data_IF_109815180490
#
_entry.id   IF_109815180490
#
_cell.length_a   1.000
_cell.length_b   1.000
_cell.length_c   1.000
_cell.angle_alpha   90.00
_cell.angle_beta   90.00
_cell.angle_gamma   90.00
#
_symmetry.space_group_name_H-M   'P 1'
#
loop_
_entity.id
_entity.type
_entity.pdbx_description
1 polymer ?
#
# COMPACT_ATOMS: atom_id res chain seq x y z
N UNK A 1 -29.20 -19.42 2.33
CA UNK A 1 -30.10 -18.95 3.62
C UNK A 1 -30.03 -20.34 4.76
N UNK A 2 -30.59 -21.66 4.43
CA UNK A 2 -30.93 -22.78 5.30
C UNK A 2 -29.70 -22.87 6.40
N UNK A 3 -28.42 -22.86 5.68
CA UNK A 3 -26.64 -22.94 6.14
C UNK A 3 -26.60 -21.98 6.66
N UNK A 4 -27.00 -20.45 6.45
CA UNK A 4 -26.76 -18.78 7.21
C UNK A 4 -27.58 -19.31 8.90
N UNK A 5 -29.30 -19.68 8.67
CA UNK A 5 -29.59 -19.73 9.67
C UNK A 5 -29.02 -20.78 10.88
N UNK A 6 -28.69 -21.89 10.70
CA UNK A 6 -28.11 -22.55 11.45
C UNK A 6 -26.60 -22.22 12.41
N UNK A 7 -26.06 -21.48 11.01
CA UNK A 7 -24.23 -20.74 11.69
C UNK A 7 -24.89 -19.70 12.78
N UNK A 8 -25.68 -18.76 11.89
CA UNK A 8 -26.23 -17.64 13.01
C UNK A 8 -26.44 -17.85 14.28
N UNK A 9 -27.45 -19.07 14.06
CA UNK A 9 -27.96 -19.30 15.96
C UNK A 9 -27.08 -20.08 16.40
N UNK A 10 -25.99 -20.85 15.99
CA UNK A 10 -25.02 -21.51 16.58
C UNK A 10 -23.43 -20.17 17.07
N UNK A 11 -23.49 -18.83 16.38
CA UNK A 11 -22.94 -18.65 16.79
C UNK A 11 -23.57 -17.00 17.16
N UNK A 12 -24.62 -17.08 17.85
CA UNK A 12 -25.21 -16.34 18.53
C UNK A 12 -24.22 -15.55 20.02
N UNK A 13 -24.46 -14.57 19.96
CA UNK A 13 -24.07 -13.88 21.41
C UNK A 13 -24.70 -14.31 22.62
N UNK A 14 -26.30 -13.55 22.67
CA UNK A 14 -26.84 -14.37 23.61
C UNK A 14 -26.90 -16.08 23.48
N UNK A 15 -26.77 -16.47 22.94
CA UNK A 15 -26.28 -18.19 23.23
C UNK A 15 -24.82 -18.67 23.83
N UNK A 16 -24.08 -17.73 23.42
CA UNK A 16 -22.15 -17.58 24.11
C UNK A 16 -22.01 -16.17 25.03
N UNK A 17 -22.76 -16.06 26.13
CA UNK A 17 -22.16 -15.20 26.79
C UNK A 17 -21.15 -15.72 27.39
N UNK A 18 -20.38 -16.51 27.52
CA UNK A 18 -19.19 -16.90 28.06
C UNK A 18 -17.58 -15.93 27.58
N UNK A 19 -17.84 -15.57 25.99
CA UNK A 19 -17.33 -14.67 25.30
C UNK A 19 -18.29 -14.03 24.16
N UNK A 20 -18.62 -12.94 24.54
CA UNK A 20 -19.67 -12.10 24.16
C UNK A 20 -18.85 -11.70 22.80
N UNK A 21 -17.46 -10.83 23.19
CA UNK A 21 -16.68 -10.23 21.83
C UNK A 21 -16.76 -11.31 20.48
N UNK A 22 -16.37 -12.23 20.91
CA UNK A 22 -15.68 -13.41 20.11
C UNK A 22 -17.21 -14.29 18.84
N UNK A 23 -18.39 -14.37 19.48
CA UNK A 23 -19.18 -14.57 19.27
C UNK A 23 -19.98 -13.50 18.22
N UNK A 24 -19.81 -12.39 18.59
CA UNK A 24 -20.32 -11.03 18.26
C UNK A 24 -19.71 -11.32 16.48
N UNK A 25 -18.04 -11.14 16.43
CA UNK A 25 -17.25 -11.16 15.51
C UNK A 25 -17.67 -12.13 14.79
N UNK A 26 -17.64 -13.29 14.95
CA UNK A 26 -18.52 -14.98 14.19
C UNK A 26 -19.45 -14.45 13.67
N UNK A 27 -20.71 -13.88 14.42
CA UNK A 27 -22.16 -13.76 13.79
C UNK A 27 -21.91 -13.11 12.93
N UNK A 28 -20.76 -11.64 12.61
CA UNK A 28 -20.81 -10.65 11.62
C UNK A 28 -20.33 -11.14 10.66
N UNK A 29 -19.00 -11.83 10.75
CA UNK A 29 -18.37 -12.68 9.40
C UNK A 29 -19.29 -13.68 8.92
N UNK A 30 -20.38 -14.27 9.63
CA UNK A 30 -21.53 -15.42 9.14
C UNK A 30 -22.52 -14.32 8.33
N UNK A 31 -22.58 -13.52 8.38
CA UNK A 31 -23.44 -12.30 8.04
C UNK A 31 -23.15 -11.62 6.98
N UNK A 32 -21.78 -11.01 7.23
CA UNK A 32 -21.11 -10.85 6.01
C UNK A 32 -21.09 -11.54 4.77
N UNK A 33 -20.82 -13.15 5.11
CA UNK A 33 -20.32 -13.85 4.02
C UNK A 33 -21.75 -14.16 3.16
N UNK A 34 -22.72 -14.12 4.31
CA UNK A 34 -24.22 -14.24 3.75
C UNK A 34 -24.85 -13.17 2.79
N UNK A 35 -24.21 -12.27 2.92
CA UNK A 35 -24.70 -11.10 2.00
C UNK A 35 -24.08 -10.91 0.48
N UNK A 36 -22.44 -11.51 1.28
CA UNK A 36 -21.77 -11.76 -0.20
C UNK A 36 -21.83 -12.55 -1.41
N UNK A 37 -22.81 -13.14 -0.68
CA UNK A 37 -23.26 -14.81 -1.56
C UNK A 37 -24.26 -14.59 -2.18
N UNK A 38 -25.23 -13.35 -1.86
CA UNK A 38 -26.63 -12.84 -2.37
C UNK A 38 -26.06 -12.25 -3.73
N UNK A 39 -25.12 -11.53 -3.70
CA UNK A 39 -24.97 -10.88 -5.09
C UNK A 39 -24.05 -11.67 -6.04
N UNK A 40 -24.86 -12.04 -6.96
CA UNK A 40 -23.81 -12.92 -7.89
C UNK A 40 -22.88 -12.89 -8.54
N UNK A 41 -22.08 -11.61 -8.43
CA UNK A 41 -20.52 -11.90 -8.97
C UNK A 41 -19.96 -12.06 -8.02
N UNK A 42 -20.28 -11.73 -6.63
CA UNK A 42 -19.41 -12.57 -5.56
C UNK A 42 -19.46 -13.99 -5.69
N UNK A 43 -21.21 -14.46 -5.59
CA UNK A 43 -20.62 -15.76 -5.70
C UNK A 43 -20.23 -16.69 -6.86
N UNK A 44 -20.13 -15.69 -8.02
CA UNK A 44 -19.62 -16.76 -9.20
C UNK A 44 -18.34 -16.53 -8.63
N UNK A 45 -17.47 -15.21 -8.26
CA UNK A 45 -15.68 -15.53 -7.81
C UNK A 45 -15.38 -16.45 -7.12
N UNK A 46 -16.46 -16.87 -5.84
CA UNK A 46 -16.04 -17.81 -4.64
C UNK A 46 -16.44 -19.33 -5.66
N UNK A 47 -17.21 -19.64 -6.60
CA UNK A 47 -17.85 -20.42 -6.88
C UNK A 47 -16.20 -20.81 -8.02
N UNK A 48 -15.69 -19.69 -8.99
CA UNK A 48 -14.54 -20.03 -9.65
C UNK A 48 -13.35 -20.31 -9.33
N UNK A 49 -12.77 -20.02 -7.67
CA UNK A 49 -12.09 -20.04 -6.73
C UNK A 49 -12.33 -21.66 -6.01
N UNK A 50 -13.33 -22.09 -5.97
CA UNK A 50 -13.69 -23.77 -5.65
C UNK A 50 -13.15 -24.42 -7.19
N UNK A 51 -13.70 -24.12 -7.78
CA UNK A 51 -13.57 -25.34 -9.21
C UNK A 51 -11.51 -25.03 -9.62
N UNK A 52 -10.69 -23.81 -9.50
CA UNK A 52 -9.85 -23.56 -10.02
C UNK A 52 -9.07 -24.12 -8.68
N UNK A 53 -9.59 -24.59 -7.64
CA UNK A 53 -8.90 -25.60 -6.04
C UNK A 53 -9.18 -27.02 -6.79
N UNK A 54 -10.12 -27.85 -7.64
CA UNK A 54 -10.19 -28.73 -7.55
C UNK A 54 -9.21 -29.32 -8.82
N UNK A 55 -9.25 -28.28 -10.25
CA UNK A 55 -8.58 -28.39 -11.11
C UNK A 55 -7.42 -28.83 -10.73
N UNK A 56 -6.64 -27.74 -9.88
CA UNK A 56 -5.50 -28.11 -9.71
C UNK A 56 -5.19 -29.24 -8.51
N UNK A 57 -5.76 -29.50 -7.79
CA UNK A 57 -5.58 -31.05 -7.26
C UNK A 57 -6.16 -32.12 -7.97
N UNK A 58 -6.90 -32.39 -9.35
CA UNK A 58 -6.73 -32.77 -10.36
C UNK A 58 -5.77 -32.94 -11.46
N UNK A 59 -4.88 -31.97 -11.40
CA UNK A 59 -3.55 -31.51 -12.27
C UNK A 59 -2.69 -32.22 -11.73
N UNK A 60 -2.63 -32.11 -9.82
CA UNK A 60 -1.68 -32.35 -9.49
C UNK A 60 -2.00 -34.27 -9.76
N UNK A 61 -2.44 -34.48 -9.03
CA UNK A 61 -2.94 -36.17 -9.22
C UNK A 61 -2.49 -36.74 -10.54
N UNK A 62 -2.91 -36.03 -11.53
CA UNK A 62 -2.46 -36.43 -13.08
C UNK A 62 -1.23 -36.49 -13.16
N UNK A 63 -0.50 -35.40 -12.58
CA UNK A 63 0.84 -35.27 -12.96
C UNK A 63 1.71 -36.35 -12.06
N UNK A 64 1.33 -36.78 -10.29
CA UNK A 64 1.97 -37.92 -9.79
C UNK A 64 1.70 -39.47 -10.26
N UNK A 65 0.55 -39.38 -10.68
CA UNK A 65 0.41 -41.09 -11.55
C UNK A 65 1.07 -40.99 -12.91
N UNK A 66 1.89 -39.75 -13.46
CA UNK A 66 2.32 -40.11 -14.81
C UNK A 66 4.10 -40.49 -14.46
N UNK A 67 3.87 -39.79 -13.04
CA UNK A 67 5.65 -39.79 -12.50
C UNK A 67 5.81 -41.66 -12.27
N UNK A 68 4.65 -41.65 -11.20
CA UNK A 68 4.41 -43.06 -10.91
C UNK A 68 4.71 -44.34 -12.11
N UNK A 69 4.21 -44.21 -12.80
CA UNK A 69 3.63 -44.54 -14.02
C UNK A 69 5.40 -44.92 -15.16
N UNK A 70 6.20 -43.81 -14.97
CA UNK A 70 7.58 -43.65 -15.26
C UNK A 70 8.47 -44.27 -14.27
N UNK A 71 8.48 -44.45 -13.40
CA UNK A 71 9.13 -44.73 -12.10
C UNK A 71 8.79 -46.51 -11.64
N UNK A 72 7.62 -47.01 -12.64
CA UNK A 72 7.66 -48.40 -12.36
C UNK A 72 6.94 -48.97 -11.64
N UNK A 73 6.27 -47.93 -10.79
CA UNK A 73 5.72 -48.14 -9.29
C UNK A 73 4.67 -48.11 -9.64
N UNK A 74 3.05 -48.94 -8.55
CA UNK A 74 1.97 -49.06 -8.62
C UNK A 74 1.48 -47.52 -8.77
N UNK A 75 0.24 -47.34 -9.85
CA UNK A 75 -0.52 -46.32 -9.78
C UNK A 75 -1.86 -46.18 -8.94
N UNK A 76 -1.91 -46.50 -7.93
CA UNK A 76 -2.75 -46.72 -6.80
C UNK A 76 -2.48 -46.03 -6.00
N UNK A 77 -3.13 -44.64 -6.15
CA UNK A 77 -2.97 -43.49 -4.80
C UNK A 77 -3.64 -43.27 -3.79
N UNK A 78 -3.20 -43.02 -2.53
CA UNK A 78 -4.74 -42.58 -1.13
C UNK A 78 -5.70 -41.75 -1.80
N UNK A 79 -5.07 -40.97 -2.74
CA UNK A 79 -6.07 -39.83 -2.72
C UNK A 79 -6.98 -40.34 -4.46
N UNK A 80 -6.75 -41.99 -4.50
CA UNK A 80 -8.06 -42.48 -5.39
C UNK A 80 -9.41 -42.38 -4.31
N UNK A 81 -9.02 -42.81 -3.40
CA UNK A 81 -10.03 -42.63 -2.16
C UNK A 81 -11.32 -40.66 -2.32
N UNK A 82 -12.27 -41.47 -2.63
CA UNK A 82 -12.90 -39.80 -2.84
C UNK A 82 -13.52 -39.46 -1.75
N UNK A 83 -12.82 -39.57 -0.36
CA UNK A 83 -13.02 -38.70 0.90
C UNK A 83 -11.42 -38.18 1.24
N UNK A 84 -10.45 -38.83 0.58
CA UNK A 84 -9.38 -37.87 0.53
C UNK A 84 -9.26 -37.13 -0.40
N UNK A 85 -9.75 -37.16 -1.67
CA UNK A 85 -9.70 -36.29 -2.57
C UNK A 85 -10.97 -34.69 -2.25
N UNK A 86 -11.78 -35.31 -1.62
CA UNK A 86 -12.63 -34.11 -1.09
C UNK A 86 -12.07 -33.44 -0.31
N UNK A 87 -11.25 -33.59 0.49
CA UNK A 87 -10.01 -33.08 1.98
C UNK A 87 -9.25 -32.19 1.09
N UNK A 88 -8.42 -32.63 0.19
CA UNK A 88 -7.24 -32.17 -0.81
C UNK A 88 -7.72 -30.85 -1.54
N UNK A 89 -8.87 -31.22 -1.75
CA UNK A 89 -9.75 -29.87 -2.93
C UNK A 89 -10.23 -28.78 -1.35
N UNK A 90 -10.49 -29.14 -0.22
CA UNK A 90 -10.80 -28.40 0.69
C UNK A 90 -9.64 -27.53 1.01
N UNK A 91 -8.41 -28.20 1.50
CA UNK A 91 -7.62 -27.57 1.97
C UNK A 91 -6.99 -27.09 0.52
N UNK A 92 -6.87 -27.28 -0.30
CA UNK A 92 -6.98 -26.13 -2.03
C UNK A 92 -7.39 -25.17 -1.73
N UNK A 93 -8.54 -25.66 -1.45
CA UNK A 93 -9.62 -24.23 -2.18
C UNK A 93 -9.14 -23.04 -0.52
N UNK A 94 -9.08 -23.70 0.56
CA UNK A 94 -8.89 -22.58 1.67
C UNK A 94 -7.48 -21.85 1.80
N UNK A 95 -6.60 -22.70 1.02
CA UNK A 95 -5.54 -21.62 0.69
C UNK A 95 -5.19 -20.79 -0.67
N UNK A 96 -6.49 -20.82 -1.44
CA UNK A 96 -6.37 -20.24 -2.31
C UNK A 96 -7.04 -18.68 -2.25
N UNK A 97 -8.38 -19.05 -1.07
CA UNK A 97 -9.07 -18.14 -0.74
C UNK A 97 -8.29 -17.42 -0.16
N UNK A 98 -7.18 -17.50 1.29
CA UNK A 98 -5.94 -16.87 1.57
C UNK A 98 -5.25 -16.03 1.11
N UNK A 99 -4.66 -16.68 -0.27
CA UNK A 99 -3.49 -15.90 -1.03
C UNK A 99 -4.36 -14.74 -1.73
N UNK A 100 -5.89 -15.13 -2.20
CA UNK A 100 -6.20 -14.06 -2.43
C UNK A 100 -6.58 -12.68 -1.82
N UNK A 101 -6.95 -13.02 -0.64
CA UNK A 101 -6.99 -11.89 0.31
C UNK A 101 -5.80 -11.50 1.00
N UNK A 102 -4.59 -11.97 1.06
CA UNK A 102 -3.45 -11.51 1.19
C UNK A 102 -3.09 -10.66 -0.13
N UNK A 103 -3.01 -10.61 -1.53
CA UNK A 103 -2.82 -10.02 -2.68
C UNK A 103 -4.00 -9.16 -2.52
N UNK A 104 -5.29 -9.13 -2.28
CA UNK A 104 -6.29 -8.04 -1.85
C UNK A 104 -5.47 -6.66 -1.22
N UNK A 105 -5.32 -6.99 0.27
CA UNK A 105 -4.85 -6.49 1.38
C UNK A 105 -3.15 -5.88 0.51
N UNK A 106 -2.33 -6.66 -0.03
CA UNK A 106 -1.15 -5.61 -0.02
C UNK A 106 -1.65 -4.77 -1.56
N UNK A 107 -2.68 -4.97 -2.42
CA UNK A 107 -3.08 -4.29 -3.43
C UNK A 107 -3.56 -2.64 -2.13
N UNK A 108 -4.54 -2.84 -1.98
CA UNK A 108 -4.79 -1.89 -1.06
C UNK A 108 -3.98 -1.39 -0.04
N UNK A 109 -3.19 -2.01 0.41
CA UNK A 109 -1.83 -1.20 0.93
C UNK A 109 -1.21 0.10 0.35
N UNK A 110 -0.65 -1.14 -1.03
CA UNK A 110 0.12 -0.34 -1.99
C UNK A 110 -0.85 1.18 -2.34
N UNK A 111 -1.96 0.89 -2.86
CA UNK A 111 -2.89 1.99 -3.29
C UNK A 111 -3.04 2.75 -2.51
N UNK A 112 -2.95 2.64 -1.24
CA UNK A 112 -2.99 3.89 0.05
C UNK A 112 -1.54 4.45 0.21
N UNK A 113 -0.71 3.72 -0.19
CA UNK A 113 0.71 4.60 -0.36
C UNK A 113 1.25 5.41 -0.91
N UNK A 114 0.46 4.66 -2.17
CA UNK A 114 0.61 5.55 -3.79
C UNK A 114 -0.14 6.73 -3.95
N UNK A 115 -1.75 6.80 -3.25
CA UNK A 115 -2.39 7.99 -3.12
C UNK A 115 -1.85 8.81 -2.30
N UNK A 116 -0.91 8.72 -1.18
CA UNK A 116 -0.90 9.33 0.13
C UNK A 116 0.75 10.22 -0.89
N UNK A 117 1.70 9.37 -1.45
CA UNK A 117 2.71 10.18 -2.01
C UNK A 117 2.20 11.34 -3.15
N UNK A 118 0.99 11.21 -3.93
CA UNK A 118 0.74 11.96 -4.78
C UNK A 118 0.35 13.19 -4.04
N UNK A 119 -0.76 13.07 -3.08
CA UNK A 119 -1.43 14.21 -2.05
C UNK A 119 -0.12 14.62 -1.42
N UNK A 120 1.01 14.50 -0.87
CA UNK A 120 2.20 14.83 -0.82
C UNK A 120 2.73 15.88 -1.89
N UNK A 121 2.94 15.15 -2.87
CA UNK A 121 3.86 15.92 -3.82
C UNK A 121 2.51 16.73 -4.46
N UNK A 122 1.48 16.46 -4.55
CA UNK A 122 0.23 17.72 -4.80
C UNK A 122 0.48 19.28 -3.50
N UNK A 123 0.88 18.61 -2.70
CA UNK A 123 0.79 19.87 -0.89
C UNK A 123 2.66 20.53 -1.70
N UNK A 124 3.54 19.44 -1.96
CA UNK A 124 4.75 20.27 -2.14
C UNK A 124 5.07 20.96 -3.70
N UNK A 125 4.50 20.92 -4.45
CA UNK A 125 4.18 21.49 -5.45
C UNK A 125 3.53 22.81 -5.58
N UNK A 126 2.29 22.82 -4.82
CA UNK A 126 1.50 23.84 -4.22
C UNK A 126 2.44 25.03 -4.02
N UNK A 127 3.11 24.15 -2.28
CA UNK A 127 3.80 25.34 -1.51
C UNK A 127 5.21 25.29 -2.40
N UNK A 128 6.04 25.10 -2.89
CA UNK A 128 6.82 25.29 -3.87
C UNK A 128 6.61 26.49 -4.60
N UNK A 129 5.25 26.57 -5.83
CA UNK A 129 4.12 27.54 -6.28
C UNK A 129 4.14 28.63 -5.62
N UNK A 130 3.92 28.55 -4.52
CA UNK A 130 4.02 29.36 -3.84
C UNK A 130 4.63 30.62 -3.08
N UNK A 131 6.11 29.89 -2.62
CA UNK A 131 7.48 30.17 -2.98
C UNK A 131 8.05 31.02 -3.56
N UNK A 132 7.62 30.49 -4.80
CA UNK A 132 8.34 30.67 -5.90
C UNK A 132 7.49 32.29 -6.43
N UNK A 133 6.04 32.43 -6.51
CA UNK A 133 5.39 33.60 -6.25
C UNK A 133 5.68 34.62 -5.50
N UNK A 134 6.15 34.28 -4.22
CA UNK A 134 6.37 35.39 -3.22
C UNK A 134 7.51 35.64 -3.45
N UNK A 135 8.37 35.10 -4.26
CA UNK A 135 9.87 35.50 -4.26
C UNK A 135 10.21 36.28 -5.49
N UNK A 136 9.45 36.26 -6.70
CA UNK A 136 8.98 36.90 -7.66
C UNK A 136 8.75 38.07 -7.32
N UNK A 137 7.78 38.19 -6.18
CA UNK A 137 6.81 39.51 -6.01
C UNK A 137 8.05 40.20 -5.15
N UNK A 138 8.42 39.85 -4.26
CA UNK A 138 9.78 40.35 -3.45
C UNK A 138 10.96 40.73 -4.22
N UNK A 139 11.28 39.83 -5.53
CA UNK A 139 12.13 40.31 -6.01
C UNK A 139 11.95 41.55 -7.24
N UNK A 140 10.44 42.12 -7.58
CA UNK A 140 10.44 42.61 -8.43
C UNK A 140 9.95 44.05 -7.81
N UNK A 141 9.46 44.11 -6.33
CA UNK A 141 9.43 45.03 -5.59
C UNK A 141 10.36 45.94 -4.98
N UNK A 142 11.41 44.84 -5.00
CA UNK A 142 12.95 45.47 -4.50
C UNK A 142 13.67 45.64 -5.96
N UNK A 143 13.04 45.39 -7.20
CA UNK A 143 13.78 45.84 -8.16
C UNK A 143 14.25 47.73 -8.38
N UNK A 144 13.52 48.58 -8.52
CA UNK A 144 13.70 49.94 -8.54
C UNK A 144 14.94 50.47 -7.19
N UNK A 145 14.72 49.61 -5.93
CA UNK A 145 15.76 49.63 -4.73
C UNK A 145 17.31 49.27 -5.83
N UNK A 146 17.35 48.09 -6.13
CA UNK A 146 17.96 47.93 -7.07
C UNK A 146 18.74 48.28 -7.64
N UNK A 147 17.65 48.55 -8.70
CA UNK A 147 18.35 49.79 -9.91
C UNK A 147 19.29 51.06 -9.36
N UNK A 148 18.10 51.73 -8.15
CA UNK A 148 18.81 53.06 -7.66
C UNK A 148 20.03 53.15 -7.56
N UNK A 149 20.04 51.41 -6.57
CA UNK A 149 21.57 51.45 -5.55
C UNK A 149 22.80 50.53 -6.89
N UNK A 150 22.59 50.40 -8.00
CA UNK A 150 23.50 50.31 -9.27
C UNK A 150 23.48 51.46 -10.32
N UNK A 151 22.61 51.97 -10.37
CA UNK A 151 22.77 53.48 -10.42
C UNK A 151 23.59 54.78 -9.97
N UNK A 152 23.45 54.41 -8.67
CA UNK A 152 23.94 55.23 -7.86
C UNK A 152 25.85 53.97 -7.29
N UNK A 153 25.82 53.54 -7.72
CA UNK A 153 27.47 52.31 -7.82
C UNK A 153 27.88 52.86 -9.18
N UNK A 154 27.33 52.89 -10.62
CA UNK A 154 28.09 53.38 -11.62
C UNK A 154 28.33 54.83 -11.54
N UNK A 155 27.27 55.56 -10.92
CA UNK A 155 27.58 57.11 -10.70
C UNK A 155 29.22 57.27 -9.81
N UNK A 156 28.85 56.50 -8.35
CA UNK A 156 30.66 56.50 -7.76
C UNK A 156 31.75 56.63 -8.87
N UNK A 157 31.75 55.94 -9.60
CA UNK A 157 32.68 55.61 -10.47
C UNK A 157 33.13 56.93 -11.17
N UNK A 158 32.64 57.60 -11.10
CA UNK A 158 32.58 58.84 -12.49
C UNK A 158 32.85 59.99 -11.35
N UNK A 159 32.49 60.04 -9.88
CA UNK A 159 32.71 61.20 -9.28
C UNK A 159 33.92 60.94 -8.03
N UNK A 160 34.55 61.44 -8.22
CA UNK A 160 35.24 61.62 -6.55
C UNK A 160 36.65 60.85 -6.54
N UNK A 161 37.66 60.83 -7.11
CA UNK A 161 39.17 61.46 -6.74
C UNK A 161 38.94 62.25 -5.22
N UNK A 162 39.38 61.35 -3.82
CA UNK A 162 39.23 62.28 -2.56
C UNK A 162 38.39 61.81 -1.48
N UNK A 163 38.66 60.91 -0.75
CA UNK A 163 38.76 61.31 0.85
C UNK A 163 39.10 59.97 1.69
N UNK A 164 40.25 59.79 2.27
CA UNK A 164 40.73 58.96 2.83
C UNK A 164 39.48 58.17 3.61
N UNK A 165 40.01 56.77 3.34
CA UNK A 165 39.57 55.70 4.46
C UNK A 165 40.47 54.82 5.14
N UNK A 166 41.00 55.29 6.11
CA UNK A 166 41.90 54.23 6.45
C UNK A 166 41.12 52.71 7.86
N UNK A 167 40.18 52.44 6.81
CA UNK A 167 39.38 51.52 7.76
C UNK A 167 38.41 50.48 7.86
N UNK A 168 39.03 50.10 6.98
CA UNK A 168 39.17 48.35 6.04
C UNK A 168 40.19 48.09 6.32
N UNK A 169 40.99 47.57 7.18
CA UNK A 169 41.61 46.17 7.50
C UNK A 169 40.62 45.27 8.20
N UNK A 170 40.65 44.00 7.49
CA UNK A 170 40.16 42.79 8.02
C UNK A 170 40.54 42.87 9.28
N UNK A 171 39.61 42.12 10.32
CA UNK A 171 40.17 41.42 11.53
C UNK A 171 40.91 40.20 11.13
N UNK A 172 41.92 40.47 11.40
CA UNK A 172 42.68 39.03 11.83
C UNK A 172 42.21 37.81 12.01
N UNK A 173 41.85 36.48 11.03
CA UNK A 173 41.39 35.49 12.02
C UNK A 173 42.24 34.96 12.62
N UNK A 174 41.66 35.32 13.96
CA UNK A 174 42.25 34.13 14.94
C UNK A 174 42.83 32.50 14.38
N UNK A 175 43.21 31.50 14.14
CA UNK A 175 43.26 30.12 13.89
C UNK A 175 42.91 29.73 15.43
N UNK A 176 41.82 28.88 15.21
CA UNK A 176 41.58 28.24 16.53
C UNK A 176 42.53 27.20 16.56
N UNK A 177 43.51 27.07 18.04
CA UNK A 177 44.49 26.13 18.75
C UNK A 177 43.68 24.67 18.91
N UNK A 178 43.88 24.10 17.92
CA UNK A 178 43.41 21.97 18.23
C UNK A 178 44.38 21.58 19.63
N UNK A 179 43.52 21.61 20.63
CA UNK A 179 43.78 20.42 21.38
C UNK A 179 43.05 19.02 20.96
#
# INVERSE_FOLDING_TARGET
>A
KKRFRQLSILVHPDKNQDDVDRAQLAFEAVDKAYKMLLESEHKKKALDVIHAGKEYVEHMMSQKRKQLKKDGKPTVMEEDDPEVFRQAVYKQTMKLFAELEIKRKERETKDMHERKRQREEEIETHERAKREREWQKNFEETRDGRVDSWRSFQSKGKTKKEKNRTFLKPPKVKMEQRE
#
